data_IF_693245996111
#
_entry.id   IF_693245996111
#
_cell.length_a   1.000
_cell.length_b   1.000
_cell.length_c   1.000
_cell.angle_alpha   90.00
_cell.angle_beta   90.00
_cell.angle_gamma   90.00
#
_symmetry.space_group_name_H-M   'P 1'
#
loop_
_entity.id
_entity.type
_entity.pdbx_description
1 polymer ?
#
# COMPACT_ATOMS: atom_id res chain seq x y z
N UNK A 1 6.96 4.84 1.78
CA UNK A 1 6.70 5.12 0.01
C UNK A 1 5.25 5.29 0.51
N UNK A 2 5.23 6.48 -0.63
CA UNK A 2 3.98 7.15 -0.82
C UNK A 2 3.33 6.82 -2.33
N UNK A 3 1.99 7.21 -2.84
CA UNK A 3 1.24 7.33 -3.80
C UNK A 3 0.78 8.52 -4.09
N UNK A 4 0.10 8.73 -2.46
CA UNK A 4 -0.43 9.66 -3.06
C UNK A 4 -2.01 9.77 -2.09
N UNK A 5 -2.41 8.74 -2.61
CA UNK A 5 -3.65 8.23 -2.13
C UNK A 5 -3.75 8.06 -0.45
N UNK A 6 -5.21 7.51 0.23
CA UNK A 6 -5.50 8.35 1.08
C UNK A 6 -4.70 7.34 2.64
N UNK A 7 -4.47 6.11 2.22
CA UNK A 7 -3.43 5.12 3.31
C UNK A 7 -2.41 5.49 3.36
N UNK A 8 -1.45 5.73 2.26
CA UNK A 8 -0.74 6.39 2.46
C UNK A 8 0.21 7.74 2.79
N UNK A 9 -0.83 8.81 2.51
CA UNK A 9 -1.20 10.08 3.09
C UNK A 9 -1.23 10.04 4.92
N UNK A 10 -2.40 8.82 4.92
CA UNK A 10 -2.42 9.07 6.87
C UNK A 10 -1.26 8.69 7.49
N UNK A 11 -0.35 7.74 6.95
CA UNK A 11 0.68 6.83 7.20
C UNK A 11 2.04 7.74 7.57
N UNK A 12 2.16 8.39 6.48
CA UNK A 12 2.96 9.76 6.03
C UNK A 12 3.21 10.31 7.06
N UNK A 13 1.74 11.58 7.04
CA UNK A 13 1.63 12.51 8.32
C UNK A 13 1.42 11.90 9.60
N UNK A 14 1.15 10.33 9.71
CA UNK A 14 1.16 10.03 11.42
C UNK A 14 2.65 9.77 11.64
N UNK A 15 3.53 9.31 10.93
CA UNK A 15 4.83 8.94 11.26
C UNK A 15 6.08 10.35 11.29
N UNK A 16 5.39 11.25 10.49
CA UNK A 16 5.83 12.80 9.97
C UNK A 16 6.02 13.35 11.75
N UNK A 17 4.99 12.95 12.23
CA UNK A 17 4.66 13.72 13.83
C UNK A 17 5.85 13.26 14.76
N UNK A 18 6.47 12.22 14.76
CA UNK A 18 7.59 11.50 15.75
C UNK A 18 8.31 10.94 15.37
N UNK A 19 9.12 11.00 14.01
CA UNK A 19 10.17 10.48 13.20
C UNK A 19 10.69 11.44 12.28
N UNK A 20 11.94 11.40 12.04
CA UNK A 20 12.50 12.12 10.52
C UNK A 20 12.08 11.36 9.79
N UNK A 21 11.39 11.20 8.44
CA UNK A 21 11.29 10.82 7.53
C UNK A 21 11.30 11.41 6.25
N UNK A 22 11.57 10.54 5.30
CA UNK A 22 11.57 10.98 3.65
C UNK A 22 10.62 10.44 2.87
N UNK A 23 9.76 10.81 2.26
CA UNK A 23 8.67 10.66 1.86
C UNK A 23 9.21 10.09 0.07
N UNK A 24 9.10 8.44 0.02
CA UNK A 24 9.94 8.50 -1.53
C UNK A 24 8.80 7.65 -1.95
N UNK A 25 8.66 8.22 -3.52
CA UNK A 25 7.33 8.11 -4.10
C UNK A 25 8.06 7.50 -5.80
N UNK A 26 7.28 6.56 -6.36
CA UNK A 26 7.90 5.61 -7.78
C UNK A 26 6.56 5.88 -8.17
N UNK A 27 6.79 6.60 -9.67
CA UNK A 27 6.24 6.39 -10.98
C UNK A 27 6.22 5.39 -11.88
N UNK A 28 4.92 5.02 -12.02
CA UNK A 28 4.72 4.19 -12.71
C UNK A 28 4.53 5.01 -14.32
N UNK A 29 4.71 5.73 -14.73
CA UNK A 29 4.75 6.24 -15.94
C UNK A 29 3.01 6.63 -16.12
N UNK A 30 1.81 6.19 -15.20
CA UNK A 30 0.41 6.56 -15.81
C UNK A 30 0.43 8.10 -15.91
N UNK A 31 -1.04 8.55 -16.54
CA UNK A 31 -1.30 9.95 -16.56
C UNK A 31 -1.61 10.15 -15.15
N UNK A 32 -2.26 9.68 -14.58
CA UNK A 32 -2.10 10.03 -13.06
C UNK A 32 -1.04 10.35 -12.01
N UNK A 33 -0.16 9.61 -12.53
CA UNK A 33 1.56 9.94 -12.18
C UNK A 33 2.07 11.63 -11.71
N UNK A 34 2.03 12.00 -12.84
CA UNK A 34 2.29 13.34 -12.73
C UNK A 34 1.46 14.49 -11.98
N UNK A 35 0.14 13.81 -11.72
CA UNK A 35 -0.70 14.80 -10.97
C UNK A 35 0.14 14.46 -9.64
N UNK A 36 -0.24 13.08 -9.05
CA UNK A 36 0.38 12.42 -7.67
C UNK A 36 1.98 12.83 -7.23
N UNK A 37 2.63 12.94 -8.57
CA UNK A 37 3.92 13.67 -8.00
C UNK A 37 4.06 15.17 -7.82
N UNK A 38 3.19 16.08 -8.54
CA UNK A 38 3.18 17.14 -7.96
C UNK A 38 2.41 17.32 -7.05
N UNK A 39 1.54 16.81 -6.68
CA UNK A 39 0.28 16.92 -5.30
C UNK A 39 1.48 16.33 -3.96
N UNK A 40 2.26 15.39 -4.20
CA UNK A 40 3.31 14.76 -3.27
C UNK A 40 4.26 16.26 -2.72
N UNK A 41 4.97 16.82 -3.87
CA UNK A 41 5.80 16.96 -3.89
C UNK A 41 5.87 18.41 -2.83
N UNK A 42 4.41 19.06 -3.61
CA UNK A 42 4.14 20.38 -2.94
C UNK A 42 3.36 20.33 -1.58
N UNK A 43 2.92 18.76 -1.19
CA UNK A 43 2.59 18.52 -0.05
C UNK A 43 3.60 18.12 1.03
N UNK A 44 4.89 17.68 0.72
CA UNK A 44 6.12 17.20 1.33
C UNK A 44 6.70 18.52 1.68
N UNK A 45 6.61 19.75 0.58
CA UNK A 45 7.51 20.93 0.95
C UNK A 45 7.13 22.00 1.52
N UNK A 46 5.50 21.95 1.62
CA UNK A 46 4.78 22.62 3.18
C UNK A 46 5.19 22.06 4.26
N UNK A 47 5.12 20.66 4.64
CA UNK A 47 5.73 19.88 5.78
C UNK A 47 7.19 19.68 6.06
N UNK A 48 7.91 20.70 5.21
CA UNK A 48 9.13 20.69 5.18
C UNK A 48 9.57 18.73 5.69
N UNK A 49 8.89 17.85 4.52
CA UNK A 49 9.28 16.56 4.32
C UNK A 49 10.53 16.11 3.35
N UNK A 50 11.17 15.76 3.32
CA UNK A 50 12.76 15.53 2.28
C UNK A 50 11.46 14.51 1.16
N UNK A 51 11.74 15.02 -0.22
CA UNK A 51 11.05 14.23 -1.19
C UNK A 51 11.92 13.80 -2.36
N UNK A 52 11.53 11.99 -2.53
CA UNK A 52 12.56 11.48 -3.21
C UNK A 52 11.51 10.73 -4.49
N UNK A 53 11.57 10.69 -5.58
CA UNK A 53 11.06 10.27 -6.89
C UNK A 53 11.88 9.29 -7.39
N UNK A 54 11.43 8.71 -7.92
CA UNK A 54 11.84 7.50 -9.23
C UNK A 54 10.67 6.86 -10.37
N UNK A 55 11.16 7.26 -11.30
CA UNK A 55 10.26 6.55 -12.20
C UNK A 55 10.82 5.11 -12.95
N UNK A 56 9.65 4.25 -13.21
CA UNK A 56 9.83 3.10 -13.99
C UNK A 56 10.68 3.58 -14.88
N UNK A 57 11.73 2.41 -15.35
CA UNK A 57 12.65 2.74 -16.29
C UNK A 57 12.99 1.73 -17.17
N UNK A 58 11.98 0.67 -17.09
CA UNK A 58 12.01 -0.84 -17.96
C UNK A 58 11.15 -1.22 -18.81
N UNK A 59 11.28 -1.54 -19.91
CA UNK A 59 10.20 -1.98 -20.66
C UNK A 59 9.60 -2.92 -19.90
N UNK A 60 7.93 -3.38 -20.06
CA UNK A 60 7.24 -4.52 -19.93
C UNK A 60 7.70 -5.99 -20.23
N UNK A 61 8.31 -7.02 -19.50
CA UNK A 61 8.65 -8.14 -20.68
C UNK A 61 7.41 -8.89 -20.94
N UNK A 62 7.79 -9.31 -22.42
CA UNK A 62 6.74 -10.21 -22.75
C UNK A 62 5.94 -11.56 -21.47
N UNK A 63 5.04 -11.72 -21.95
CA UNK A 63 4.15 -12.73 -20.96
C UNK A 63 3.84 -12.24 -19.35
N UNK A 64 4.37 -11.23 -18.99
CA UNK A 64 4.09 -10.53 -17.53
C UNK A 64 3.10 -9.69 -17.69
N UNK A 65 2.06 -9.75 -16.28
CA UNK A 65 0.87 -8.53 -16.21
C UNK A 65 1.72 -7.06 -15.79
N UNK A 66 1.20 -6.35 -16.36
CA UNK A 66 1.53 -4.93 -16.03
C UNK A 66 1.69 -4.45 -14.69
N UNK A 67 0.75 -5.21 -13.35
CA UNK A 67 1.14 -5.10 -12.12
C UNK A 67 2.25 -5.88 -11.40
N UNK A 68 2.49 -6.56 -11.92
CA UNK A 68 4.07 -7.80 -11.77
C UNK A 68 4.72 -6.73 -12.26
N UNK A 69 5.25 -6.54 -13.02
CA UNK A 69 6.29 -5.76 -13.85
C UNK A 69 6.02 -4.56 -13.04
N UNK A 70 4.90 -3.59 -12.77
CA UNK A 70 5.12 -2.34 -11.64
C UNK A 70 5.70 -2.56 -10.25
N UNK A 71 4.96 -3.69 -9.93
CA UNK A 71 5.76 -4.12 -8.62
C UNK A 71 6.64 -4.77 -8.38
N UNK A 72 7.47 -4.94 -9.49
CA UNK A 72 9.14 -5.88 -9.41
C UNK A 72 9.94 -4.86 -9.19
N UNK A 73 9.38 -3.49 -10.66
CA UNK A 73 10.23 -2.38 -10.78
C UNK A 73 10.29 -1.63 -9.39
N UNK A 74 9.59 -1.60 -8.73
CA UNK A 74 9.30 -0.32 -7.63
C UNK A 74 10.05 -0.99 -6.69
N UNK A 75 10.08 -2.49 -6.44
CA UNK A 75 10.92 -3.16 -5.48
C UNK A 75 11.84 -3.45 -5.53
N UNK A 76 12.74 -3.93 -6.56
CA UNK A 76 14.01 -3.55 -7.53
C UNK A 76 14.30 -2.48 -6.32
N UNK A 77 13.99 -1.03 -6.81
CA UNK A 77 14.22 0.09 -6.84
C UNK A 77 14.31 1.06 -5.27
N UNK A 78 12.95 -0.29 -4.33
CA UNK A 78 12.97 -0.23 -2.60
C UNK A 78 14.14 -0.56 -2.17
N UNK A 79 14.73 -2.48 -2.78
CA UNK A 79 15.95 -2.69 -2.36
C UNK A 79 17.31 -1.99 -2.25
N UNK A 80 17.28 -1.15 -3.39
CA UNK A 80 18.38 -0.51 -3.55
C UNK A 80 18.20 0.62 -2.64
N UNK A 81 17.43 1.14 -2.34
CA UNK A 81 16.99 2.30 -1.22
C UNK A 81 18.18 1.72 -0.14
N UNK A 82 19.25 2.60 0.34
CA UNK A 82 19.85 1.96 1.79
C UNK A 82 19.42 2.40 3.15
N UNK A 83 17.96 2.77 2.82
CA UNK A 83 16.71 3.01 4.42
C UNK A 83 15.86 2.11 4.37
N UNK A 84 15.05 2.12 5.28
CA UNK A 84 14.03 0.99 5.60
C UNK A 84 12.77 1.87 5.19
N UNK A 85 12.38 0.70 4.08
CA UNK A 85 10.90 1.65 3.37
C UNK A 85 10.01 1.49 4.37
N UNK A 86 9.23 2.33 5.04
CA UNK A 86 7.35 1.48 5.05
C UNK A 86 6.61 1.62 3.65
N UNK A 87 5.91 0.76 3.98
CA UNK A 87 4.54 1.42 3.07
C UNK A 87 3.36 0.79 3.55
N UNK A 88 2.12 1.37 2.52
CA UNK A 88 1.33 1.62 3.05
C UNK A 88 0.23 0.68 3.42
N UNK A 89 0.57 -1.01 3.11
CA UNK A 89 -0.02 -2.01 3.16
C UNK A 89 -0.95 -1.85 4.83
N UNK A 90 -2.28 -2.51 4.47
CA UNK A 90 -3.13 -2.52 6.21
C UNK A 90 -3.81 -3.76 5.89
N UNK A 91 -4.32 -3.75 6.81
CA UNK A 91 -5.53 -4.91 7.36
C UNK A 91 -6.53 -5.52 5.76
N UNK A 92 -6.80 -4.67 5.32
CA UNK A 92 -7.95 -4.83 4.33
C UNK A 92 -7.30 -5.75 3.23
N UNK A 93 -5.53 -5.02 2.99
CA UNK A 93 -4.71 -5.65 1.68
C UNK A 93 -4.35 -7.07 2.14
N UNK A 94 -4.38 -7.18 3.79
CA UNK A 94 -4.03 -8.66 4.08
C UNK A 94 -5.11 -9.77 3.71
N UNK A 95 -5.82 -9.03 3.82
CA UNK A 95 -7.24 -9.97 3.87
C UNK A 95 -7.48 -10.39 2.10
N UNK A 96 -6.99 -8.92 1.14
CA UNK A 96 -7.77 -9.45 0.02
C UNK A 96 -6.57 -10.01 -0.71
N UNK A 97 -5.46 -10.12 0.11
CA UNK A 97 -4.40 -11.00 -0.59
C UNK A 97 -4.39 -12.47 -0.47
N UNK A 98 -4.82 -12.65 0.88
CA UNK A 98 -5.04 -13.97 1.38
C UNK A 98 -6.04 -14.84 0.77
N UNK A 99 -7.37 -13.89 -0.03
CA UNK A 99 -8.11 -14.26 -0.80
C UNK A 99 -7.43 -14.98 -1.89
N UNK A 100 -7.02 -13.75 -2.73
CA UNK A 100 -6.51 -13.75 -3.97
C UNK A 100 -5.54 -15.11 -4.14
N UNK A 101 -4.36 -15.26 -2.99
CA UNK A 101 -3.66 -16.55 -2.74
C UNK A 101 -4.28 -17.62 -2.77
N UNK A 102 -5.19 -17.58 -1.84
CA UNK A 102 -6.12 -19.03 -1.65
C UNK A 102 -6.41 -19.47 -2.84
N UNK A 103 -7.06 -18.62 -3.62
CA UNK A 103 -7.55 -18.78 -4.94
C UNK A 103 -6.38 -19.59 -5.93
N UNK A 104 -5.53 -19.42 -5.55
CA UNK A 104 -4.05 -19.70 -6.19
C UNK A 104 -3.17 -21.04 -5.82
N UNK A 105 -4.08 -21.53 -4.67
CA UNK A 105 -3.43 -22.79 -3.82
C UNK A 105 -2.71 -22.89 -2.80
N UNK A 106 -2.81 -20.87 -2.15
CA UNK A 106 -1.12 -20.81 -1.41
C UNK A 106 -1.70 -20.35 -0.36
N UNK A 107 -2.87 -19.66 0.23
CA UNK A 107 -3.21 -19.25 1.53
C UNK A 107 -2.40 -18.64 2.22
N UNK A 108 -1.81 -17.06 1.98
CA UNK A 108 -0.49 -16.55 2.60
C UNK A 108 -1.19 -15.41 2.73
N UNK A 109 -0.84 -14.77 3.64
CA UNK A 109 -0.53 -13.19 4.74
C UNK A 109 0.15 -12.66 3.99
N UNK A 110 0.37 -11.58 4.14
CA UNK A 110 1.18 -10.50 3.46
C UNK A 110 2.36 -10.27 4.23
N UNK A 111 3.80 -10.78 4.26
CA UNK A 111 4.94 -10.79 5.22
C UNK A 111 5.20 -8.87 6.22
N UNK A 112 5.38 -9.24 7.20
CA UNK A 112 5.44 -8.03 7.75
C UNK A 112 6.38 -7.56 7.10
N UNK A 113 8.18 -7.65 6.82
CA UNK A 113 8.93 -7.72 6.22
C UNK A 113 9.46 -8.36 5.10
N UNK A 114 10.06 -7.68 4.22
CA UNK A 114 10.93 -8.12 3.04
C UNK A 114 12.10 -7.02 2.58
N UNK A 115 13.14 -7.66 3.18
CA UNK A 115 14.61 -7.38 2.87
C UNK A 115 14.51 -5.74 3.98
N UNK A 116 14.56 -4.65 3.23
CA UNK A 116 14.31 -3.07 3.87
C UNK A 116 13.14 -2.51 3.77
N UNK A 117 11.96 -3.21 2.85
CA UNK A 117 10.79 -3.02 3.34
C UNK A 117 9.80 -3.71 4.43
N UNK A 118 8.95 -2.45 5.16
CA UNK A 118 8.81 -3.17 6.36
C UNK A 118 7.21 -2.28 6.05
N UNK A 119 6.18 -3.01 6.74
CA UNK A 119 4.54 -3.00 6.79
C UNK A 119 4.21 -2.79 8.24
N UNK A 120 4.01 -1.85 8.65
CA UNK A 120 3.83 -1.82 10.13
C UNK A 120 2.11 -1.66 10.69
N UNK A 121 1.56 -1.81 9.33
CA UNK A 121 0.37 -1.12 9.79
C UNK A 121 -0.69 -2.61 9.26
N UNK A 122 0.03 -3.67 9.00
CA UNK A 122 -0.94 -4.82 8.68
C UNK A 122 -1.75 -5.18 9.58
N UNK A 123 -2.11 -4.77 10.68
CA UNK A 123 -3.09 -4.63 11.86
C UNK A 123 -4.33 -4.22 12.09
N UNK A 124 -3.88 -2.29 10.94
CA UNK A 124 -4.67 -1.42 10.97
C UNK A 124 -5.68 -1.50 10.03
N UNK A 125 -7.05 -1.23 10.35
CA UNK A 125 -8.03 -1.23 9.32
C UNK A 125 -8.03 0.00 8.42
N UNK A 126 -8.31 -0.08 6.91
CA UNK A 126 -8.46 1.09 6.46
C UNK A 126 -9.36 1.93 6.68
N UNK A 127 -10.40 1.99 7.39
CA UNK A 127 -11.57 2.76 7.91
C UNK A 127 -10.13 3.88 8.95
N UNK A 128 -9.80 3.12 9.52
CA UNK A 128 -9.00 4.10 10.42
C UNK A 128 -7.70 4.93 9.73
N UNK A 129 -7.14 4.33 9.01
CA UNK A 129 -6.47 5.40 8.30
C UNK A 129 -7.27 6.88 7.37
N UNK A 130 -8.20 5.99 6.80
CA UNK A 130 -9.33 7.28 6.63
C UNK A 130 -9.69 7.91 7.03
N UNK A 131 -10.13 7.68 8.45
CA UNK A 131 -10.67 8.47 9.67
C UNK A 131 -9.65 9.35 10.62
N UNK A 132 -8.25 9.04 10.42
CA UNK A 132 -6.84 9.96 10.25
C UNK A 132 -6.92 10.75 9.83
N UNK A 133 -7.07 10.67 8.13
CA UNK A 133 -7.17 11.44 6.99
C UNK A 133 -8.53 12.57 7.11
N UNK A 134 -9.53 12.48 7.94
CA UNK A 134 -10.20 13.09 7.85
C UNK A 134 -10.55 14.21 9.22
N UNK A 135 -9.72 13.07 10.53
CA UNK A 135 -10.04 14.45 11.70
C UNK A 135 -8.37 15.15 11.72
N UNK A 136 -7.79 14.61 10.78
CA UNK A 136 -6.65 15.50 10.91
C UNK A 136 -6.07 16.31 9.68
N UNK A 137 -7.40 16.54 8.95
CA UNK A 137 -7.13 16.86 7.44
C UNK A 137 -6.58 16.76 6.82
N UNK A 138 -5.73 16.00 6.35
CA UNK A 138 -4.73 15.22 5.72
C UNK A 138 -5.27 15.06 4.07
N UNK A 139 -5.27 15.96 2.92
CA UNK A 139 -4.90 15.83 1.73
C UNK A 139 -4.97 14.70 1.12
N UNK A 140 -5.74 13.99 -0.28
CA UNK A 140 -4.92 12.99 -0.61
C UNK A 140 -5.70 12.93 -1.97
N UNK A 141 -5.25 12.09 -3.09
CA UNK A 141 -5.89 12.03 -4.64
C UNK A 141 -6.68 10.72 -4.54
N UNK A 142 -7.46 10.45 -4.91
CA UNK A 142 -8.44 9.21 -5.32
C UNK A 142 -7.52 9.06 -6.97
N UNK A 143 -6.88 7.84 -6.87
CA UNK A 143 -6.64 7.73 -8.32
C UNK A 143 -8.29 6.79 -9.03
N UNK A 144 -8.57 7.17 -10.42
CA UNK A 144 -9.76 6.29 -10.86
C UNK A 144 -9.31 4.89 -10.86
N UNK A 145 -7.94 4.91 -11.70
CA UNK A 145 -7.74 3.36 -11.80
C UNK A 145 -7.87 2.00 -10.82
N UNK A 146 -7.87 2.78 -9.69
CA UNK A 146 -8.41 1.55 -8.16
C UNK A 146 -9.21 0.79 -8.65
N UNK A 147 -10.36 1.44 -8.95
CA UNK A 147 -11.96 1.02 -9.48
C UNK A 147 -11.77 0.16 -11.17
N UNK A 148 -10.50 0.00 -11.64
CA UNK A 148 -10.68 -0.61 -13.17
C UNK A 148 -10.60 -1.90 -12.73
N UNK A 149 -11.38 -2.81 -12.76
CA UNK A 149 -12.14 -4.33 -13.09
C UNK A 149 -11.44 -4.82 -13.52
N UNK A 150 -9.74 -4.25 -14.86
CA UNK A 150 -9.10 -5.28 -15.33
C UNK A 150 -7.72 -5.80 -14.37
N UNK A 151 -7.91 -5.16 -13.19
CA UNK A 151 -7.04 -5.83 -12.48
C UNK A 151 -7.69 -6.61 -11.28
N UNK A 152 -7.11 -7.92 -11.20
CA UNK A 152 -7.93 -8.71 -10.12
C UNK A 152 -8.08 -8.79 -8.51
N UNK A 153 -6.86 -6.99 -8.22
CA UNK A 153 -7.22 -6.75 -6.80
C UNK A 153 -8.67 -6.04 -6.93
N UNK A 154 -8.96 -5.27 -7.86
CA UNK A 154 -10.42 -4.66 -7.83
C UNK A 154 -11.27 -5.65 -8.03
N UNK A 155 -11.24 -6.97 -8.74
CA UNK A 155 -12.31 -7.97 -8.16
C UNK A 155 -12.53 -8.13 -7.42
N UNK A 156 -11.29 -8.79 -6.35
CA UNK A 156 -11.26 -8.88 -4.79
C UNK A 156 -12.18 -7.94 -3.77
N UNK A 157 -11.57 -6.86 -4.29
CA UNK A 157 -12.05 -5.49 -3.34
C UNK A 157 -13.57 -5.56 -3.26
N UNK A 158 -13.78 -5.08 -4.45
CA UNK A 158 -15.16 -5.18 -4.97
C UNK A 158 -16.37 -5.78 -5.01
N UNK A 159 -16.09 -7.02 -5.30
CA UNK A 159 -17.09 -8.12 -5.59
C UNK A 159 -17.00 -8.69 -4.79
N UNK A 160 -15.65 -9.80 -4.39
CA UNK A 160 -15.56 -10.82 -3.66
C UNK A 160 -15.49 -10.47 -1.64
N UNK A 161 -15.00 -9.27 -1.30
CA UNK A 161 -14.74 -8.91 -0.21
C UNK A 161 -16.48 -8.67 0.71
N UNK A 162 -17.19 -7.72 -0.24
CA UNK A 162 -18.56 -7.41 0.40
C UNK A 162 -19.21 -9.34 0.54
N UNK A 163 -19.15 -10.10 -0.24
CA UNK A 163 -19.41 -11.63 0.40
C UNK A 163 -18.47 -12.30 1.09
N UNK A 164 -17.18 -11.76 1.54
CA UNK A 164 -16.94 -12.48 2.58
C UNK A 164 -17.20 -12.17 4.01
N UNK A 165 -17.72 -10.40 3.91
CA UNK A 165 -17.98 -10.11 5.24
C UNK A 165 -19.48 -10.62 5.43
N UNK A 166 -20.10 -10.55 4.15
CA UNK A 166 -21.49 -11.27 4.61
C UNK A 166 -21.55 -13.01 5.03
N UNK A 167 -20.02 -13.69 4.99
CA UNK A 167 -20.11 -15.31 5.50
C UNK A 167 -19.30 -14.93 7.03
N UNK A 168 -18.50 -14.16 6.98
CA UNK A 168 -17.97 -13.83 7.89
C UNK A 168 -17.86 -12.13 8.61
N UNK A 169 -18.94 -11.61 9.21
CA UNK A 169 -19.05 -10.41 9.38
C UNK A 169 -17.54 -9.73 10.70
N UNK A 170 -16.98 -10.72 10.87
CA UNK A 170 -16.09 -10.62 12.08
C UNK A 170 -14.75 -10.63 11.19
N UNK A 171 -14.75 -10.77 9.81
CA UNK A 171 -13.19 -10.89 9.25
C UNK A 171 -11.97 -10.13 9.16
N UNK A 172 -12.27 -8.83 9.52
CA UNK A 172 -11.58 -8.14 9.99
C UNK A 172 -10.70 -8.47 10.99
N UNK A 173 -12.06 -8.66 11.91
CA UNK A 173 -11.04 -9.19 13.62
C UNK A 173 -10.77 -10.30 13.91
N UNK A 174 -10.84 -11.47 12.89
CA UNK A 174 -10.28 -12.68 12.72
C UNK A 174 -8.46 -12.72 11.81
N UNK A 175 -8.55 -11.97 10.87
CA UNK A 175 -7.17 -11.43 10.40
C UNK A 175 -6.16 -11.00 11.26
N UNK A 176 -6.62 -9.61 11.90
CA UNK A 176 -6.24 -9.20 12.62
C UNK A 176 -5.18 -10.07 14.09
N UNK A 177 -6.15 -11.17 14.38
CA UNK A 177 -5.30 -11.90 15.21
C UNK A 177 -4.30 -12.98 14.57
N UNK A 178 -4.75 -13.05 13.18
CA UNK A 178 -3.62 -13.68 12.33
C UNK A 178 -2.50 -13.14 12.27
N UNK A 179 -2.78 -12.27 12.11
CA UNK A 179 -1.26 -11.19 11.80
C UNK A 179 -0.41 -10.74 12.92
N UNK A 180 -1.01 -10.71 13.97
CA UNK A 180 -0.67 -10.42 15.38
C UNK A 180 -0.23 -11.73 16.04
N UNK A 181 -0.68 -13.09 15.49
CA UNK A 181 0.00 -13.87 16.18
C UNK A 181 1.47 -14.64 15.57
N UNK A 182 1.29 -13.74 13.92
CA UNK A 182 2.71 -14.56 13.06
C UNK A 182 3.85 -13.51 13.61
N UNK A 183 3.24 -11.91 13.72
CA UNK A 183 4.46 -11.10 14.44
C UNK A 183 5.18 -11.66 15.15
N UNK A 184 4.23 -11.94 16.50
CA UNK A 184 4.91 -12.94 17.68
C UNK A 184 5.90 -14.34 17.57
N UNK A 185 5.29 -14.80 16.55
CA UNK A 185 6.53 -15.46 15.62
C UNK A 185 7.79 -15.66 15.46
N UNK A 186 7.83 -14.26 14.85
CA UNK A 186 8.73 -13.81 14.56
C UNK A 186 9.76 -12.90 15.42
N UNK A 187 9.52 -12.50 16.61
CA UNK A 187 10.23 -11.84 17.56
C UNK A 187 10.70 -13.09 18.56
#
# INVERSE_FOLDING_TARGET
>A
AVSGGPDSMAILDFLSNNHKVTAYYFDHGTHFGKESYSFLRDYCARKDIPFVASVLSAEKPKGKSLEEHWRDERYEKFHDYNLPIVTGHNLDDVIEWFLFSSLHGKGKIIPYRNRNVIRPFLSTPKKSLLDWCERKKVPFLTDPGNDDKKFMRSVIRHDMMPHAQVVNPGIQKTFKKLVEREYNLLY
#
